data_IF_910956594839
#
_entry.id   IF_910956594839
#
_cell.length_a   1.000
_cell.length_b   1.000
_cell.length_c   1.000
_cell.angle_alpha   90.00
_cell.angle_beta   90.00
_cell.angle_gamma   90.00
#
_symmetry.space_group_name_H-M   'P 1'
#
loop_
_entity.id
_entity.type
_entity.pdbx_description
1 polymer ?
#
# COMPACT_ATOMS: atom_id res chain seq x y z
N UNK A 1 95.47 22.83 -13.05
CA UNK A 1 94.82 22.41 -12.14
C UNK A 1 93.72 21.67 -12.36
N UNK A 2 93.87 20.33 -11.35
CA UNK A 2 92.48 19.54 -12.18
C UNK A 2 92.05 18.84 -11.06
N UNK A 3 90.42 19.59 -11.20
CA UNK A 3 89.64 19.12 -9.55
C UNK A 3 88.81 17.60 -10.48
N UNK A 4 89.01 16.70 -9.17
CA UNK A 4 88.11 15.25 -8.89
C UNK A 4 87.06 15.85 -8.81
N UNK A 5 86.34 14.99 -10.33
CA UNK A 5 84.48 14.72 -9.81
C UNK A 5 84.92 13.68 -9.02
N UNK A 6 83.73 13.74 -7.85
CA UNK A 6 83.79 12.51 -6.98
C UNK A 6 81.90 11.90 -7.91
N UNK A 7 81.95 10.63 -8.46
CA UNK A 7 80.65 9.97 -8.50
C UNK A 7 80.15 9.37 -7.40
N UNK A 8 78.96 9.74 -7.05
CA UNK A 8 78.17 9.47 -5.55
C UNK A 8 76.88 8.52 -6.60
N UNK A 9 77.56 6.94 -6.34
CA UNK A 9 76.24 6.35 -6.91
C UNK A 9 75.07 6.16 -6.06
N UNK A 10 73.89 6.79 -6.65
CA UNK A 10 72.57 7.04 -6.08
C UNK A 10 71.88 5.47 -6.04
N UNK A 11 71.60 4.94 -5.03
CA UNK A 11 70.66 3.11 -5.20
C UNK A 11 69.47 4.19 -5.10
N UNK A 12 68.65 3.64 -5.89
CA UNK A 12 67.40 3.80 -5.64
C UNK A 12 66.73 2.77 -5.42
N UNK A 13 65.93 2.76 -4.26
CA UNK A 13 65.05 2.11 -3.57
C UNK A 13 63.82 2.14 -3.95
N UNK A 14 63.39 1.65 -4.97
CA UNK A 14 62.09 0.94 -5.27
C UNK A 14 61.42 0.46 -4.56
N UNK A 15 60.13 1.41 -3.81
CA UNK A 15 59.10 1.35 -3.03
C UNK A 15 58.51 0.51 -3.61
N UNK A 16 57.99 -0.52 -3.42
CA UNK A 16 56.30 -0.99 -3.63
C UNK A 16 54.77 -0.12 -3.08
N UNK A 17 54.60 0.54 -3.82
CA UNK A 17 53.22 1.34 -3.00
C UNK A 17 52.22 -0.09 -3.61
N UNK A 18 51.94 -0.62 -2.13
CA UNK A 18 50.86 -1.95 -2.15
C UNK A 18 49.68 -0.81 -1.49
N UNK A 19 49.03 -0.70 -3.27
CA UNK A 19 47.22 -0.28 -3.23
C UNK A 19 46.69 -0.86 -2.72
N UNK A 20 46.61 -0.53 -1.45
CA UNK A 20 45.48 -1.47 -0.52
C UNK A 20 43.67 -0.74 -1.12
N UNK A 21 43.47 -1.65 -1.98
CA UNK A 21 42.00 -1.49 -2.77
C UNK A 21 41.30 -1.53 -1.28
N UNK A 22 41.00 -0.88 -0.54
CA UNK A 22 40.11 -0.34 0.57
C UNK A 22 38.33 -0.72 -0.22
N UNK A 23 38.07 -1.95 -0.05
CA UNK A 23 36.66 -2.15 0.01
C UNK A 23 35.98 -1.11 0.99
N UNK A 24 35.61 0.08 0.27
CA UNK A 24 34.52 0.93 1.59
C UNK A 24 33.24 -0.14 1.87
N UNK A 25 33.31 0.12 2.87
CA UNK A 25 31.91 -0.70 3.24
C UNK A 25 30.23 0.28 2.50
N UNK A 26 29.78 -0.34 1.60
CA UNK A 26 28.45 0.67 1.60
C UNK A 26 27.41 1.02 2.41
N UNK A 27 27.62 2.31 2.78
CA UNK A 27 26.24 2.33 3.81
C UNK A 27 25.16 2.04 3.56
N UNK A 28 24.66 1.08 4.10
CA UNK A 28 23.45 0.42 4.39
C UNK A 28 22.55 1.79 4.43
N UNK A 29 22.07 2.31 3.75
CA UNK A 29 20.99 3.55 3.86
C UNK A 29 19.98 3.13 4.85
N UNK A 30 20.11 3.35 6.42
CA UNK A 30 19.00 2.92 6.89
C UNK A 30 17.58 3.31 6.83
N UNK A 31 16.73 2.54 6.01
CA UNK A 31 15.95 2.49 5.81
C UNK A 31 14.75 2.70 6.26
N UNK A 32 14.97 4.32 7.02
CA UNK A 32 13.72 4.68 8.37
C UNK A 32 12.35 3.84 8.13
N UNK A 33 12.24 2.88 8.71
CA UNK A 33 10.36 2.28 8.54
C UNK A 33 9.59 3.85 9.29
N UNK A 34 9.28 4.37 8.82
CA UNK A 34 7.92 5.52 8.78
C UNK A 34 6.95 4.94 8.52
N UNK A 35 5.74 5.16 9.55
CA UNK A 35 4.27 5.05 9.74
C UNK A 35 3.47 5.98 8.97
N UNK A 36 2.86 5.94 8.11
CA UNK A 36 1.79 6.93 7.61
C UNK A 36 0.40 7.16 8.26
N UNK A 37 -0.11 8.10 8.07
CA UNK A 37 -1.22 8.27 8.78
C UNK A 37 -2.27 7.42 8.49
N UNK A 38 -3.13 7.41 9.06
CA UNK A 38 -4.46 6.75 8.99
C UNK A 38 -5.46 6.74 9.37
N UNK A 39 -6.54 6.87 9.26
CA UNK A 39 -7.65 6.42 9.80
C UNK A 39 -8.63 5.44 9.72
N UNK A 40 -8.93 4.48 10.73
CA UNK A 40 -10.23 3.60 10.95
C UNK A 40 -11.41 3.98 10.51
N UNK A 41 -12.20 3.94 9.73
CA UNK A 41 -13.73 4.50 9.76
C UNK A 41 -14.27 3.03 9.61
N UNK A 42 -15.35 3.49 10.94
CA UNK A 42 -16.30 1.92 11.10
C UNK A 42 -17.94 1.83 11.07
N UNK A 43 -18.36 0.72 10.70
CA UNK A 43 -19.43 0.82 10.29
C UNK A 43 -20.35 -0.49 11.45
N UNK A 44 -21.19 0.36 12.50
CA UNK A 44 -22.31 -1.20 12.90
C UNK A 44 -23.24 -1.64 11.82
N UNK A 45 -23.85 -2.68 12.02
CA UNK A 45 -24.16 -3.31 10.48
C UNK A 45 -25.66 -4.46 11.51
N UNK A 46 -26.45 -4.19 11.79
CA UNK A 46 -27.68 -4.96 12.46
C UNK A 46 -27.95 -6.27 11.59
N UNK A 47 -27.17 -7.01 11.21
CA UNK A 47 -26.62 -8.23 10.45
C UNK A 47 -25.75 -9.04 11.12
N UNK A 48 -26.32 -10.24 10.79
CA UNK A 48 -25.41 -11.62 11.14
C UNK A 48 -23.94 -11.51 10.13
N UNK A 49 -22.68 -11.41 11.26
CA UNK A 49 -21.17 -11.53 10.23
C UNK A 49 -21.18 -12.23 8.99
N UNK A 50 -21.86 -13.53 9.20
CA UNK A 50 -21.73 -14.19 8.12
C UNK A 50 -22.35 -13.81 6.66
N UNK A 51 -23.14 -13.67 7.13
CA UNK A 51 -24.49 -12.68 5.89
C UNK A 51 -23.76 -11.56 5.13
N UNK A 52 -23.23 -10.67 6.25
CA UNK A 52 -22.41 -9.29 5.45
C UNK A 52 -20.96 -9.69 4.94
N UNK A 53 -20.60 -10.68 5.45
CA UNK A 53 -19.16 -11.69 5.28
C UNK A 53 -18.99 -11.68 3.57
N UNK A 54 -20.63 -13.00 3.56
CA UNK A 54 -20.65 -13.20 2.23
C UNK A 54 -21.02 -12.68 1.44
N UNK A 55 -21.90 -10.82 1.32
CA UNK A 55 -21.84 -10.52 0.31
C UNK A 55 -21.08 -9.76 -0.11
N UNK A 56 -19.93 -9.16 1.11
CA UNK A 56 -18.78 -8.73 1.06
C UNK A 56 -17.80 -9.47 0.07
N UNK A 57 -17.37 -10.27 0.32
CA UNK A 57 -16.68 -11.19 -0.73
C UNK A 57 -16.71 -11.77 -1.78
N UNK A 58 -17.88 -10.96 -2.45
CA UNK A 58 -18.39 -11.43 -3.53
C UNK A 58 -18.06 -9.97 -4.35
N UNK A 59 -16.83 -9.73 -5.47
CA UNK A 59 -17.00 -8.55 -5.63
C UNK A 59 -18.24 -7.80 -6.46
N UNK A 60 -19.09 -8.81 -7.10
CA UNK A 60 -19.98 -8.30 -7.97
C UNK A 60 -21.17 -7.35 -7.47
N UNK A 61 -21.32 -7.36 -6.09
CA UNK A 61 -22.07 -6.66 -4.66
C UNK A 61 -21.40 -5.54 -4.97
N UNK A 62 -20.49 -5.24 -5.21
CA UNK A 62 -19.30 -4.35 -4.74
C UNK A 62 -19.86 -2.46 -5.73
N UNK A 63 -20.25 -2.66 -6.72
CA UNK A 63 -21.39 -1.79 -7.56
C UNK A 63 -22.60 -1.35 -6.56
N UNK A 64 -23.00 -1.61 -5.67
CA UNK A 64 -23.81 -1.51 -4.85
C UNK A 64 -23.95 -0.21 -3.84
N UNK A 65 -22.51 -0.33 -3.17
CA UNK A 65 -22.45 0.48 -2.36
C UNK A 65 -21.13 1.40 -2.66
N UNK A 66 -20.00 0.43 -3.24
CA UNK A 66 -18.50 0.95 -3.16
C UNK A 66 -18.15 2.20 -4.29
N UNK A 67 -18.86 3.50 -4.26
CA UNK A 67 -18.62 4.12 -4.96
C UNK A 67 -17.16 4.56 -5.24
N UNK A 68 -16.78 4.92 -4.09
CA UNK A 68 -15.24 5.02 -3.83
C UNK A 68 -14.29 4.63 -4.50
N UNK A 69 -14.93 3.18 -5.00
CA UNK A 69 -13.50 2.61 -5.48
C UNK A 69 -13.46 2.35 -7.01
N UNK A 70 -14.21 2.93 -7.57
CA UNK A 70 -14.46 3.07 -8.86
C UNK A 70 -16.07 3.14 -9.89
N UNK A 71 -15.89 2.76 -10.65
CA UNK A 71 -17.14 2.41 -11.40
C UNK A 71 -17.43 0.57 -11.84
N UNK A 72 -18.08 0.14 -12.15
CA UNK A 72 -18.26 -1.18 -13.04
C UNK A 72 -17.44 -2.02 -12.74
N UNK A 73 -17.11 -2.38 -10.99
CA UNK A 73 -16.71 -3.41 -10.31
C UNK A 73 -16.73 -4.79 -11.65
N UNK A 74 -15.84 -4.84 -12.40
CA UNK A 74 -16.15 -6.61 -13.28
C UNK A 74 -15.66 -7.33 -13.16
N UNK A 75 -15.62 -8.81 -14.13
CA UNK A 75 -14.75 -9.97 -14.08
C UNK A 75 -13.99 -9.39 -15.62
N UNK A 76 -12.86 -9.95 -15.65
CA UNK A 76 -12.29 -9.71 -16.67
C UNK A 76 -11.32 -10.92 -16.75
N UNK A 77 -10.41 -11.31 -17.92
CA UNK A 77 -9.34 -12.51 -17.94
C UNK A 77 -8.67 -12.26 -16.86
N UNK A 78 -7.94 -11.46 -16.52
CA UNK A 78 -6.88 -11.04 -15.81
C UNK A 78 -7.30 -11.13 -14.02
N UNK A 79 -8.74 -11.16 -13.45
CA UNK A 79 -8.99 -11.20 -12.46
C UNK A 79 -10.55 -9.64 -12.50
N UNK A 80 -10.38 -9.19 -11.11
CA UNK A 80 -11.65 -7.98 -11.14
C UNK A 80 -11.01 -6.52 -11.54
N UNK A 81 -11.66 -6.11 -12.54
CA UNK A 81 -11.44 -4.64 -12.68
C UNK A 81 -12.45 -3.71 -12.45
N UNK A 82 -11.94 -2.22 -12.28
CA UNK A 82 -12.85 -1.20 -11.91
C UNK A 82 -12.63 -0.06 -12.62
N UNK A 83 -13.70 0.73 -13.52
CA UNK A 83 -13.41 2.10 -14.27
C UNK A 83 -13.39 2.69 -13.07
N UNK A 84 -12.01 3.86 -13.20
CA UNK A 84 -11.68 4.75 -12.48
C UNK A 84 -10.93 5.82 -13.01
N UNK A 85 -10.53 7.16 -12.68
CA UNK A 85 -10.19 8.10 -12.98
C UNK A 85 -8.90 7.69 -13.53
N UNK A 86 -8.52 8.27 -14.98
CA UNK A 86 -7.36 7.70 -15.74
C UNK A 86 -7.39 6.49 -16.17
N UNK A 87 -8.60 5.86 -16.10
CA UNK A 87 -8.36 4.49 -17.09
C UNK A 87 -9.42 3.19 -16.49
N UNK A 88 -8.82 2.07 -16.41
CA UNK A 88 -9.06 0.66 -15.56
C UNK A 88 -8.34 0.53 -14.57
N UNK A 89 -8.35 0.28 -13.12
CA UNK A 89 -7.62 -0.34 -12.37
C UNK A 89 -8.11 -1.80 -12.15
N UNK A 90 -6.72 -2.27 -11.94
CA UNK A 90 -6.58 -3.63 -11.54
C UNK A 90 -7.35 -4.01 -9.98
N UNK A 91 -7.89 -4.89 -9.37
CA UNK A 91 -8.12 -5.17 -8.21
C UNK A 91 -8.49 -6.25 -7.39
N UNK A 92 -7.57 -6.83 -6.37
CA UNK A 92 -6.98 -8.04 -5.56
C UNK A 92 -7.30 -7.78 -4.50
N UNK A 93 -8.71 -9.21 -4.27
CA UNK A 93 -9.30 -9.16 -3.01
C UNK A 93 -8.38 -10.56 -2.49
N UNK A 94 -8.80 -10.18 -1.20
CA UNK A 94 -8.12 -11.37 -0.20
C UNK A 94 -9.04 -12.10 -0.38
N UNK A 95 -8.29 -13.81 -0.69
CA UNK A 95 -9.61 -14.77 -0.82
C UNK A 95 -10.27 -15.30 0.74
N UNK A 96 -11.28 -15.69 0.32
CA UNK A 96 -12.15 -16.28 1.65
C UNK A 96 -11.56 -16.82 2.43
N UNK A 97 -11.89 -16.54 4.00
CA UNK A 97 -11.26 -16.74 5.30
C UNK A 97 -12.51 -16.80 6.09
N UNK A 98 -12.21 -17.09 7.11
CA UNK A 98 -12.84 -17.42 8.68
C UNK A 98 -12.70 -16.18 9.34
N UNK A 99 -11.85 -15.30 9.04
CA UNK A 99 -11.33 -14.42 10.06
C UNK A 99 -11.89 -13.01 10.11
N UNK A 100 -12.85 -12.85 9.09
CA UNK A 100 -13.55 -11.70 8.59
C UNK A 100 -12.45 -10.53 7.77
N UNK A 101 -11.10 -11.34 7.08
CA UNK A 101 -10.76 -10.12 6.47
C UNK A 101 -11.39 -10.29 5.15
N UNK A 102 -11.56 -8.91 4.40
CA UNK A 102 -11.96 -8.45 3.35
C UNK A 102 -11.01 -7.24 2.50
N UNK A 103 -10.01 -7.70 2.52
CA UNK A 103 -8.58 -6.57 2.29
C UNK A 103 -8.96 -6.34 0.86
N UNK A 104 -8.10 -5.74 0.25
CA UNK A 104 -8.06 -5.26 -1.37
C UNK A 104 -6.97 -4.87 -1.65
N UNK A 105 -6.76 -4.86 -2.96
CA UNK A 105 -5.81 -3.94 -3.43
C UNK A 105 -6.29 -3.21 -4.87
N UNK A 106 -6.02 -2.02 -4.77
CA UNK A 106 -6.46 -1.14 -6.02
C UNK A 106 -4.95 -1.13 -6.42
N UNK A 107 -4.82 -1.97 -7.87
CA UNK A 107 -3.39 -0.85 -8.92
C UNK A 107 -4.16 -0.11 -10.23
N UNK A 108 -3.52 0.89 -9.61
CA UNK A 108 -4.04 1.90 -10.57
C UNK A 108 -3.38 2.19 -11.99
N UNK A 109 -3.96 2.69 -13.07
CA UNK A 109 -3.48 2.54 -14.19
C UNK A 109 -2.23 3.34 -14.71
N UNK A 110 -1.34 3.88 -13.37
CA UNK A 110 -0.10 4.10 -13.25
C UNK A 110 0.82 3.17 -12.81
N UNK A 111 0.30 1.87 -12.15
CA UNK A 111 0.95 0.99 -11.51
C UNK A 111 1.38 0.88 -10.38
N UNK A 112 0.70 2.33 -9.60
CA UNK A 112 0.06 2.71 -8.13
C UNK A 112 -0.50 1.85 -7.63
N UNK A 113 0.07 0.99 -6.04
CA UNK A 113 -0.92 0.01 -6.04
C UNK A 113 -1.44 0.95 -4.04
N UNK A 114 -2.59 0.73 -3.87
CA UNK A 114 -3.35 1.23 -2.68
C UNK A 114 -3.64 0.00 -2.06
N UNK A 115 -3.41 -0.49 -1.08
CA UNK A 115 -3.75 -1.20 -0.12
C UNK A 115 -4.69 -0.97 1.11
N UNK A 116 -5.75 -1.54 1.08
CA UNK A 116 -6.91 -1.00 1.58
C UNK A 116 -7.56 -2.13 2.93
N UNK A 117 -7.04 -2.45 4.00
CA UNK A 117 -7.30 -3.23 5.00
C UNK A 117 -9.52 -2.83 5.47
N UNK A 118 -9.75 -4.16 5.74
CA UNK A 118 -11.68 -4.48 5.77
C UNK A 118 -11.61 -5.20 6.63
N UNK A 119 -11.97 -5.37 7.82
CA UNK A 119 -12.42 -5.81 9.20
C UNK A 119 -13.72 -6.24 9.29
N UNK A 120 -14.08 -6.95 9.27
CA UNK A 120 -15.71 -7.59 9.89
C UNK A 120 -15.30 -8.31 11.41
N UNK A 121 -16.05 -7.83 12.13
CA UNK A 121 -15.65 -8.08 13.67
C UNK A 121 -17.10 -8.36 14.29
N UNK A 122 -17.62 -9.50 14.90
CA UNK A 122 -18.57 -9.90 15.91
C UNK A 122 -19.10 -8.80 16.80
N UNK A 123 -20.31 -8.42 16.66
CA UNK A 123 -20.29 -7.34 18.18
C UNK A 123 -21.90 -7.82 18.17
N UNK A 124 -22.61 -8.20 19.48
CA UNK A 124 -23.84 -8.92 20.00
C UNK A 124 -24.06 -9.87 18.63
N UNK A 125 -25.14 -9.97 18.07
CA UNK A 125 -25.89 -10.25 17.13
C UNK A 125 -26.02 -9.74 15.90
N UNK A 126 -25.04 -8.86 15.78
CA UNK A 126 -24.09 -8.09 14.77
C UNK A 126 -23.12 -8.46 14.37
N UNK A 127 -22.64 -7.51 13.51
CA UNK A 127 -21.07 -6.91 13.53
C UNK A 127 -20.95 -5.35 13.27
N UNK A 128 -19.44 -5.39 13.47
CA UNK A 128 -19.02 -4.02 12.85
C UNK A 128 -17.90 -4.17 11.13
N UNK A 129 -18.19 -3.55 11.05
CA UNK A 129 -17.18 -3.11 9.24
C UNK A 129 -15.96 -2.14 9.89
N UNK A 130 -14.68 -2.67 9.81
CA UNK A 130 -13.48 -1.21 10.12
C UNK A 130 -12.85 -1.47 8.34
N UNK A 131 -12.33 0.06 8.11
CA UNK A 131 -12.06 0.13 7.00
C UNK A 131 -11.34 0.92 7.69
N UNK A 132 -9.98 0.99 6.95
CA UNK A 132 -8.47 1.57 7.31
C UNK A 132 -8.29 2.29 5.92
N UNK A 133 -8.30 3.71 5.83
CA UNK A 133 -7.94 4.74 5.27
C UNK A 133 -5.88 5.33 5.05
N UNK A 134 -5.39 4.86 4.26
CA UNK A 134 -4.11 5.28 4.85
C UNK A 134 -3.63 6.76 3.96
N UNK A 135 -3.27 7.80 4.64
CA UNK A 135 -2.83 8.82 3.56
C UNK A 135 -2.12 8.54 2.85
N UNK A 136 -2.22 8.64 1.59
CA UNK A 136 -1.04 8.91 0.16
C UNK A 136 -0.27 9.46 0.28
N UNK A 137 1.30 9.36 -0.39
CA UNK A 137 2.08 10.55 -0.31
C UNK A 137 1.53 11.85 -1.02
N UNK A 138 2.14 13.32 -0.70
CA UNK A 138 1.62 14.19 -1.22
C UNK A 138 0.09 14.33 -1.34
N UNK A 139 -0.92 14.09 -0.18
CA UNK A 139 -2.34 14.26 -0.15
C UNK A 139 -2.29 15.20 0.93
N UNK A 140 -2.93 15.70 0.56
CA UNK A 140 -3.06 17.34 1.58
C UNK A 140 -4.42 16.87 2.39
N UNK A 141 -4.61 17.89 3.75
CA UNK A 141 -5.49 17.63 4.78
C UNK A 141 -7.02 17.73 4.11
N UNK A 142 -7.40 18.01 3.43
CA UNK A 142 -8.42 18.49 3.14
C UNK A 142 -8.59 17.52 2.21
N UNK A 143 -7.74 16.39 0.78
CA UNK A 143 -7.92 15.92 0.31
C UNK A 143 -8.24 14.29 1.30
N UNK A 144 -7.33 14.07 2.55
CA UNK A 144 -7.68 12.61 3.12
C UNK A 144 -8.52 13.34 3.99
N UNK A 145 -9.48 14.42 4.40
CA UNK A 145 -10.63 14.64 4.87
C UNK A 145 -11.62 14.30 4.10
N UNK A 146 -11.51 14.54 3.11
CA UNK A 146 -12.75 14.42 1.95
C UNK A 146 -12.34 12.60 1.51
N UNK A 147 -12.05 12.16 1.17
CA UNK A 147 -11.53 10.49 0.98
C UNK A 147 -11.87 9.62 2.06
N UNK A 148 -11.96 10.48 3.77
CA UNK A 148 -12.30 9.56 4.71
C UNK A 148 -14.56 9.84 4.39
N UNK A 149 -14.33 11.14 4.38
CA UNK A 149 -15.81 11.58 3.78
C UNK A 149 -16.48 10.30 2.87
N UNK A 150 -15.82 10.37 1.71
CA UNK A 150 -15.96 9.29 0.76
C UNK A 150 -16.49 8.01 1.19
N UNK A 151 -15.84 7.37 1.95
CA UNK A 151 -15.43 5.97 2.67
C UNK A 151 -16.65 5.98 3.48
N UNK A 152 -17.14 6.73 4.39
CA UNK A 152 -17.81 6.93 5.72
C UNK A 152 -19.01 6.64 4.33
N UNK A 153 -19.43 7.80 3.88
CA UNK A 153 -20.64 7.49 2.60
C UNK A 153 -21.37 6.34 2.91
N UNK A 154 -19.88 5.37 1.78
CA UNK A 154 -19.98 4.53 1.24
C UNK A 154 -20.33 3.07 2.33
N UNK A 155 -19.89 3.08 3.29
CA UNK A 155 -20.18 2.10 4.16
C UNK A 155 -21.57 2.43 5.27
N UNK A 156 -22.02 3.53 5.15
CA UNK A 156 -23.49 3.84 5.69
C UNK A 156 -24.35 3.30 4.40
N UNK A 157 -23.63 3.95 2.89
CA UNK A 157 -25.08 3.33 1.78
C UNK A 157 -25.15 1.62 2.13
N UNK A 158 -23.63 0.64 2.23
CA UNK A 158 -23.65 -0.49 2.67
C UNK A 158 -24.92 -1.14 3.65
N UNK A 159 -24.81 -0.72 4.74
CA UNK A 159 -25.44 -0.80 6.26
C UNK A 159 -27.07 -0.65 5.55
N UNK A 160 -27.38 0.64 4.90
CA UNK A 160 -28.91 0.82 4.68
C UNK A 160 -29.19 -0.30 3.43
N UNK A 161 -27.93 -1.16 2.92
CA UNK A 161 -28.34 -2.00 1.65
C UNK A 161 -28.99 -3.54 2.04
N UNK A 162 -27.92 -3.50 3.88
CA UNK A 162 -28.07 -4.70 4.13
C UNK A 162 -29.26 -5.15 5.48
N UNK A 163 -28.95 -3.65 6.14
CA UNK A 163 -30.41 -3.93 6.78
C UNK A 163 -32.03 -3.69 6.40
N UNK A 164 -32.26 -3.65 5.25
CA UNK A 164 -33.52 -3.49 4.55
C UNK A 164 -34.35 -4.58 4.59
#
# INVERSE_FOLDING_TARGET
MKRLQRIVLRVAVIGFLSWACGSQPALIADTQTVTVESRTITVRIDRPLNKVYEFLVDPANWNQWALGLGKNVRRSQDGWIADSDGGVAKVQFTPRNSFGVVDHTVIRPSGQSVYIPMRLIANGSGCELLFTLFREPNMSDAQFASDAGFVQRDLNGLKRLLEK
#
